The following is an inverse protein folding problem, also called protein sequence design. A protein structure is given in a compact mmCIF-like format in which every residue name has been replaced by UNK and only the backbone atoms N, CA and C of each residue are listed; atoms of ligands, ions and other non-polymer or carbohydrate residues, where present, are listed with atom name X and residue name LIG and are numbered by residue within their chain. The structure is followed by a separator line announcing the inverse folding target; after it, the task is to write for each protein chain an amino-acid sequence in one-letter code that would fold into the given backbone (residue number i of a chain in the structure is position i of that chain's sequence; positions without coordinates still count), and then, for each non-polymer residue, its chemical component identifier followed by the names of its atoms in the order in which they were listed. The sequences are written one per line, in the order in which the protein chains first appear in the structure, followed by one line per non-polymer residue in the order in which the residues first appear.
data_IF_769972982433
#
_entry.id   IF_769972982433
#
_cell.length_a   1.000
_cell.length_b   1.000
_cell.length_c   1.000
_cell.angle_alpha   90.00
_cell.angle_beta   90.00
_cell.angle_gamma   90.00
#
_symmetry.space_group_name_H-M   'P 1'
#
loop_
_entity.id
_entity.type
_entity.pdbx_description
1 polymer ?
#
# COMPACT_ATOMS: atom_id res chain seq x y z
N UNK A 1 13.50 -12.17 16.80
CA UNK A 1 14.05 -11.84 15.43
C UNK A 1 13.74 -10.79 14.96
N UNK A 2 14.20 -9.05 15.16
CA UNK A 2 13.70 -8.01 14.55
C UNK A 2 13.96 -7.95 12.54
N UNK A 3 13.05 -7.54 11.95
CA UNK A 3 12.74 -7.47 10.81
C UNK A 3 13.85 -5.92 10.39
N UNK A 4 14.43 -5.85 9.95
CA UNK A 4 15.51 -4.37 9.44
C UNK A 4 14.47 -3.32 8.19
N UNK A 5 14.15 -2.65 8.54
CA UNK A 5 12.96 -1.94 7.60
C UNK A 5 13.83 -0.34 7.49
N UNK A 6 14.16 -0.27 6.13
CA UNK A 6 15.15 1.09 5.53
C UNK A 6 14.35 1.76 4.92
N UNK A 7 13.99 3.05 5.51
CA UNK A 7 13.71 3.87 4.65
C UNK A 7 14.27 4.85 3.60
N UNK A 8 14.39 5.34 2.29
CA UNK A 8 14.88 6.08 1.52
C UNK A 8 13.92 7.10 1.13
N UNK A 9 14.71 8.08 1.24
CA UNK A 9 13.84 9.37 0.34
C UNK A 9 14.52 9.56 -0.80
N UNK A 10 13.72 9.33 -1.86
CA UNK A 10 13.61 8.93 -3.03
C UNK A 10 12.56 11.00 -4.00
N UNK A 11 13.40 11.79 -4.19
CA UNK A 11 12.84 12.97 -4.70
C UNK A 11 12.37 12.19 -6.16
N UNK A 12 11.27 11.96 -7.04
CA UNK A 12 10.87 11.85 -8.49
C UNK A 12 10.52 13.04 -9.04
N UNK A 13 12.16 13.46 -9.75
CA UNK A 13 11.62 14.34 -10.67
C UNK A 13 10.90 14.46 -11.84
N UNK A 14 9.49 14.34 -11.77
CA UNK A 14 8.24 14.33 -12.61
C UNK A 14 8.02 15.70 -13.85
N UNK A 15 7.99 15.24 -14.83
CA UNK A 15 7.83 16.65 -15.44
C UNK A 15 6.20 16.44 -15.56
N UNK A 16 5.70 18.32 -15.13
CA UNK A 16 4.52 18.72 -14.52
C UNK A 16 3.40 17.98 -15.64
N UNK A 17 3.51 17.69 -17.02
CA UNK A 17 3.07 16.97 -17.70
C UNK A 17 2.29 15.73 -17.65
N UNK A 18 3.11 14.78 -16.45
CA UNK A 18 2.93 13.65 -15.85
C UNK A 18 2.39 13.46 -14.04
N UNK A 19 2.65 14.39 -13.34
CA UNK A 19 1.82 14.73 -12.34
C UNK A 19 0.42 14.20 -12.25
N UNK A 20 -0.31 14.50 -13.00
CA UNK A 20 -1.56 13.63 -13.48
C UNK A 20 -1.90 12.49 -13.09
N UNK A 21 -1.18 11.77 -13.94
CA UNK A 21 -0.89 10.48 -13.70
C UNK A 21 -0.72 9.72 -12.37
N UNK A 22 0.24 10.53 -11.76
CA UNK A 22 0.87 9.96 -10.33
C UNK A 22 -0.08 10.09 -9.49
N UNK A 23 -0.81 11.61 -9.45
CA UNK A 23 -1.86 11.87 -8.44
C UNK A 23 -3.18 10.74 -8.77
N UNK A 24 -3.51 10.40 -10.10
CA UNK A 24 -4.22 9.46 -10.31
C UNK A 24 -3.76 7.97 -9.88
N UNK A 25 -2.51 7.11 -9.44
CA UNK A 25 -1.98 6.28 -9.20
C UNK A 25 -2.14 6.43 -7.82
N UNK A 26 -1.86 7.66 -6.86
CA UNK A 26 -1.96 7.99 -5.51
C UNK A 26 -3.52 7.50 -4.98
N UNK A 27 -4.33 8.42 -5.61
CA UNK A 27 -6.01 8.19 -5.58
C UNK A 27 -6.37 6.74 -5.85
N UNK A 28 -6.10 6.14 -6.55
CA UNK A 28 -5.93 4.63 -7.02
C UNK A 28 -5.85 3.96 -5.74
N UNK A 29 -4.25 3.65 -5.60
CA UNK A 29 -3.60 3.55 -4.50
C UNK A 29 -4.59 3.12 -2.80
N UNK A 30 -4.97 4.27 -3.18
CA UNK A 30 -5.88 4.94 -1.95
C UNK A 30 -7.08 4.20 -1.47
N UNK A 31 -7.96 4.73 -2.82
CA UNK A 31 -9.00 3.68 -3.01
C UNK A 31 -8.95 2.19 -2.60
N UNK A 32 -7.95 1.09 -3.00
CA UNK A 32 -7.79 0.14 -3.58
C UNK A 32 -7.47 -0.04 -1.13
N UNK A 33 -6.61 0.39 -1.12
CA UNK A 33 -6.66 -0.01 0.65
C UNK A 33 -7.61 0.45 1.09
N UNK A 34 -8.11 1.78 1.11
CA UNK A 34 -9.74 1.55 2.21
C UNK A 34 -10.28 0.63 1.68
N UNK A 35 -10.69 -0.12 0.49
CA UNK A 35 -11.65 -0.80 -0.04
C UNK A 35 -11.61 -2.02 0.85
N UNK A 36 -10.22 -2.48 0.96
CA UNK A 36 -9.83 -3.67 1.71
C UNK A 36 -10.08 -3.51 3.11
N UNK A 37 -9.80 -2.35 3.95
CA UNK A 37 -9.53 -1.92 4.85
C UNK A 37 -11.39 -2.18 5.55
N UNK A 38 -12.24 -1.09 4.75
CA UNK A 38 -13.87 -1.68 4.66
C UNK A 38 -13.90 -2.95 4.52
N UNK A 39 -13.64 -3.90 3.53
CA UNK A 39 -14.05 -5.24 3.97
C UNK A 39 -13.72 -5.88 5.10
N UNK A 40 -12.86 -5.64 5.62
CA UNK A 40 -11.82 -6.50 6.68
C UNK A 40 -11.75 -5.80 8.28
N UNK A 41 -12.55 -4.42 8.02
CA UNK A 41 -13.31 -3.78 9.74
C UNK A 41 -14.41 -4.11 10.34
N UNK A 42 -14.64 -4.60 11.46
CA UNK A 42 -15.61 -4.84 12.65
C UNK A 42 -14.92 -3.51 13.44
N UNK A 43 -15.78 -3.55 14.65
CA UNK A 43 -15.80 -3.21 15.72
C UNK A 43 -16.00 -4.35 16.93
N UNK A 44 -16.10 -5.66 16.19
CA UNK A 44 -16.05 -6.66 17.41
C UNK A 44 -14.78 -7.31 16.57
N UNK A 45 -14.45 -7.86 17.90
CA UNK A 45 -12.83 -8.68 17.98
C UNK A 45 -12.40 -10.04 16.90
N UNK A 46 -14.28 -10.17 16.87
CA UNK A 46 -14.41 -12.09 16.52
C UNK A 46 -14.74 -11.63 15.20
N UNK A 47 -15.49 -10.01 14.89
CA UNK A 47 -15.58 -10.37 13.14
C UNK A 47 -14.54 -9.24 12.27
N UNK A 48 -13.53 -8.90 12.97
CA UNK A 48 -12.46 -8.16 12.43
C UNK A 48 -11.36 -9.13 11.62
N UNK A 49 -11.42 -8.76 10.28
CA UNK A 49 -10.83 -10.15 9.78
C UNK A 49 -9.55 -9.07 8.94
N UNK A 50 -8.06 -9.57 9.23
CA UNK A 50 -6.89 -9.68 9.34
C UNK A 50 -6.17 -10.12 8.99
N UNK A 51 -6.65 -11.36 7.95
CA UNK A 51 -5.51 -12.56 7.64
C UNK A 51 -5.14 -12.02 6.31
N UNK A 52 -3.97 -12.05 5.78
CA UNK A 52 -3.79 -11.35 4.27
C UNK A 52 -4.21 -12.19 3.66
N UNK A 53 -4.10 -13.11 3.46
CA UNK A 53 -4.86 -14.54 2.26
C UNK A 53 -6.54 -14.03 2.12
N UNK A 54 -7.29 -14.00 3.25
CA UNK A 54 -8.34 -14.01 3.15
C UNK A 54 -8.74 -12.83 2.59
N UNK A 55 -8.69 -11.21 3.09
CA UNK A 55 -8.60 -9.79 2.54
C UNK A 55 -8.28 -9.86 1.00
N UNK A 56 -7.13 -10.99 0.40
CA UNK A 56 -6.60 -11.23 -0.84
C UNK A 56 -7.49 -11.75 -1.44
N UNK A 57 -8.41 -12.71 -0.86
CA UNK A 57 -8.96 -13.48 -2.05
C UNK A 57 -10.74 -12.64 -2.08
N UNK A 58 -11.08 -11.87 -1.11
CA UNK A 58 -12.09 -11.57 -0.99
C UNK A 58 -12.34 -10.06 -1.33
N UNK A 59 -11.13 -9.33 -1.88
CA UNK A 59 -11.27 -7.93 -2.05
C UNK A 59 -10.47 -8.04 -3.91
N UNK A 60 -9.02 -8.38 -4.02
CA UNK A 60 -8.34 -8.65 -5.46
C UNK A 60 -9.25 -8.77 -6.61
N UNK A 61 -10.17 -9.33 -6.85
CA UNK A 61 -11.08 -9.57 -8.23
C UNK A 61 -11.10 -8.06 -8.48
N UNK A 62 -12.06 -7.31 -7.29
CA UNK A 62 -12.89 -5.89 -7.52
C UNK A 62 -11.26 -4.85 -7.61
N UNK A 63 -10.64 -4.63 -7.02
CA UNK A 63 -9.66 -3.65 -6.94
C UNK A 63 -8.93 -3.71 -8.17
N UNK A 64 -8.40 -4.79 -8.72
CA UNK A 64 -8.04 -5.44 -10.20
C UNK A 64 -8.96 -5.26 -11.20
N UNK A 65 -10.36 -4.73 -10.90
CA UNK A 65 -11.55 -4.43 -12.33
C UNK A 65 -11.87 -2.94 -12.01
N UNK A 66 -11.99 -2.09 -10.71
CA UNK A 66 -12.13 -0.88 -10.29
C UNK A 66 -11.14 0.11 -10.75
N UNK A 67 -9.58 -0.47 -11.00
CA UNK A 67 -8.40 0.62 -10.53
C UNK A 67 -7.23 0.22 -12.12
N UNK A 68 -6.70 0.79 -12.23
CA UNK A 68 -5.48 0.23 -12.94
C UNK A 68 -4.14 -0.17 -12.61
N UNK A 69 -4.17 0.20 -11.26
CA UNK A 69 -3.21 -0.02 -10.52
C UNK A 69 -2.60 -1.73 -10.73
N UNK A 70 -1.36 -1.79 -11.11
CA UNK A 70 -0.69 -3.07 -11.35
C UNK A 70 -0.81 -3.70 -9.82
N UNK A 71 -0.63 -5.03 -10.41
CA UNK A 71 -1.02 -6.47 -8.98
C UNK A 71 -0.08 -6.39 -7.39
N UNK A 72 1.59 -6.00 -7.81
CA UNK A 72 2.38 -5.31 -6.43
C UNK A 72 1.80 -4.79 -6.16
N UNK A 73 1.13 -3.49 -6.32
CA UNK A 73 0.01 -2.33 -5.79
C UNK A 73 -0.69 -2.47 -5.43
N UNK A 74 -1.76 -3.36 -5.59
CA UNK A 74 -2.78 -3.75 -5.42
C UNK A 74 -2.66 -5.07 -3.73
N UNK A 75 -1.08 -5.65 -4.06
CA UNK A 75 -0.79 -6.11 -3.09
C UNK A 75 -0.20 -5.69 -2.30
N UNK A 76 0.05 -4.56 -2.02
CA UNK A 76 0.87 -3.58 -1.02
C UNK A 76 -0.26 -2.22 -0.48
N UNK A 77 -1.44 -2.27 -1.10
CA UNK A 77 -2.21 -1.62 -0.51
C UNK A 77 -3.15 -2.46 0.07
N UNK A 78 -3.11 -3.97 -0.21
CA UNK A 78 -4.07 -5.06 1.08
C UNK A 78 -3.24 -4.85 1.87
N UNK A 79 -1.79 -5.17 2.01
CA UNK A 79 -0.92 -5.05 3.42
C UNK A 79 -0.87 -4.17 4.15
N UNK A 80 -0.92 -3.27 3.65
CA UNK A 80 -0.94 -1.57 4.09
C UNK A 80 -2.88 -1.50 5.20
N UNK A 81 -3.64 -2.15 4.28
CA UNK A 81 -4.99 -2.51 5.30
C UNK A 81 -4.89 -3.08 5.97
N UNK A 82 -4.03 -4.47 5.60
CA UNK A 82 -4.21 -5.36 7.27
C UNK A 82 -3.21 -5.36 8.03
N UNK A 83 -1.97 -4.06 7.91
CA UNK A 83 -1.50 -3.87 9.05
C UNK A 83 -1.85 -2.65 9.85
N UNK A 84 -3.01 -2.11 9.35
CA UNK A 84 -3.72 -0.87 9.76
C UNK A 84 -5.25 -1.60 10.79
N UNK A 85 -5.65 -2.65 10.50
CA UNK A 85 -7.10 -3.46 10.30
C UNK A 85 -5.74 -4.33 12.07
N UNK A 86 -4.60 -5.00 11.98
CA UNK A 86 -3.68 -5.43 12.78
C UNK A 86 -3.40 -4.51 14.45
N UNK A 87 -3.21 -3.15 13.83
CA UNK A 87 -3.54 -1.72 15.22
C UNK A 87 -4.49 -1.86 15.65
N UNK A 88 -5.65 -1.90 15.11
CA UNK A 88 -6.93 -1.32 15.20
C UNK A 88 -7.50 -2.59 16.41
N UNK A 89 -7.18 -4.21 15.60
CA UNK A 89 -7.55 -5.11 16.59
C UNK A 89 -6.49 -5.28 18.05
N UNK A 90 -5.45 -5.00 17.91
CA UNK A 90 -4.53 -4.47 19.23
C UNK A 90 -5.59 -3.78 20.05
N UNK A 91 -5.90 -2.44 19.18
CA UNK A 91 -6.92 -1.43 20.44
C UNK A 91 -8.18 -2.33 21.29
N UNK A 92 -8.75 -2.66 20.11
CA UNK A 92 -10.15 -3.60 20.85
C UNK A 92 -9.60 -4.17 22.08
N UNK A 93 -8.37 -4.71 21.64
CA UNK A 93 -8.26 -6.01 22.74
C UNK A 93 -7.25 -5.30 24.09
N UNK A 94 -7.30 -4.54 23.89
CA UNK A 94 -7.20 -3.30 24.63
C UNK A 94 -8.35 -2.80 25.58
N UNK A 95 -9.47 -3.08 25.10
CA UNK A 95 -11.09 -2.11 25.28
C UNK A 95 -10.89 -0.78 25.13
N UNK A 96 -9.83 -0.12 24.08
CA UNK A 96 -9.77 0.97 23.57
C UNK A 96 -10.53 1.14 22.45
N UNK A 97 -11.49 2.27 22.28
CA UNK A 97 -12.45 3.12 21.26
C UNK A 97 -11.58 3.06 20.10
N UNK A 98 -11.88 2.40 19.06
CA UNK A 98 -10.93 2.48 18.11
C UNK A 98 -12.42 2.37 16.33
N UNK A 99 -11.82 2.90 15.15
CA UNK A 99 -12.70 3.34 14.15
C UNK A 99 -11.95 2.70 13.23
N UNK A 100 -13.18 2.53 12.11
CA UNK A 100 -12.10 1.92 10.49
C UNK A 100 -11.39 2.91 10.50
N UNK A 101 -9.85 2.31 10.31
CA UNK A 101 -9.17 2.97 9.57
C UNK A 101 -9.01 4.02 8.16
N UNK A 102 -8.97 4.57 8.30
CA UNK A 102 -9.17 5.39 6.68
C UNK A 102 -7.56 6.21 6.05
N UNK A 103 -7.40 5.93 5.09
CA UNK A 103 -6.46 5.96 4.27
C UNK A 103 -6.44 7.55 3.66
N UNK A 104 -5.52 8.64 4.24
CA UNK A 104 -5.63 10.17 3.79
C UNK A 104 -3.84 10.25 3.22
N UNK A 105 -3.81 11.46 2.09
CA UNK A 105 -2.99 11.94 1.57
C UNK A 105 -2.20 10.70 0.42
N UNK A 106 -1.08 11.17 -0.02
CA UNK A 106 -0.05 10.61 -1.35
C UNK A 106 0.72 9.70 -1.00
N UNK A 107 0.46 8.05 -0.36
CA UNK A 107 1.80 7.63 0.48
C UNK A 107 1.78 6.60 -0.77
N UNK A 108 2.21 5.46 -1.41
CA UNK A 108 2.54 4.37 -1.93
C UNK A 108 3.29 3.50 -1.04
N UNK A 109 2.92 2.30 -0.66
CA UNK A 109 4.09 1.55 -0.11
C UNK A 109 4.40 0.65 -1.04
N UNK A 110 5.58 0.50 -1.35
CA UNK A 110 5.95 -0.93 -2.28
C UNK A 110 6.14 -2.24 -1.49
N UNK A 111 6.13 -3.21 -1.67
CA UNK A 111 6.59 -4.55 -1.63
C UNK A 111 7.78 -4.68 -2.08
N UNK A 112 8.94 -5.39 -1.02
CA UNK A 112 10.25 -4.75 -1.49
C UNK A 112 10.77 -6.09 -2.16
N UNK A 113 9.85 -7.18 -2.72
CA UNK A 113 10.08 -7.73 -3.72
C UNK A 113 10.16 -7.68 -5.18
N UNK A 114 9.55 -6.56 -5.43
CA UNK A 114 9.72 -5.49 -7.13
C UNK A 114 10.98 -4.49 -6.79
N UNK A 115 11.95 -4.56 -6.31
CA UNK A 115 12.60 -3.45 -6.41
C UNK A 115 13.85 -3.69 -7.59
N UNK A 116 13.78 -3.52 -9.13
CA UNK A 116 15.15 -4.07 -9.64
C UNK A 116 15.42 -2.81 -9.84
N UNK A 117 16.39 -2.67 -8.70
CA UNK A 117 17.82 -2.12 -8.96
C UNK A 117 18.67 -2.00 -10.59
N UNK A 118 18.58 -1.10 -11.26
CA UNK A 118 19.33 -1.55 -12.41
C UNK A 118 20.58 -0.82 -12.37
N UNK A 119 21.74 -1.70 -11.67
CA UNK A 119 23.39 -0.92 -11.41
C UNK A 119 23.49 -0.70 -12.42
N UNK A 120 24.05 0.70 -12.81
CA UNK A 120 25.22 1.44 -13.48
C UNK A 120 24.62 2.66 -14.37
N UNK A 121 24.45 3.47 -14.32
CA UNK A 121 24.76 4.76 -14.96
C UNK A 121 26.31 4.43 -15.11
N UNK A 122 26.53 4.47 -15.97
CA UNK A 122 28.09 4.52 -16.83
C UNK A 122 28.29 5.58 -17.24
N UNK A 123 29.15 6.62 -16.75
CA UNK A 123 29.37 7.79 -17.19
C UNK A 123 29.96 7.41 -18.41
N UNK A 124 29.40 8.43 -19.77
CA UNK A 124 30.34 8.29 -21.24
C UNK A 124 31.25 9.31 -21.03
N UNK A 125 32.39 9.32 -20.63
CA UNK A 125 33.56 10.51 -21.07
C UNK A 125 33.77 10.12 -22.51
N UNK A 126 33.35 10.73 -23.35
CA UNK A 126 34.26 10.73 -24.52
C UNK A 126 35.27 11.90 -24.75
N UNK A 127 36.20 11.67 -24.28
CA UNK A 127 37.75 11.90 -24.52
C UNK A 127 38.39 12.04 -25.91
N UNK A 128 38.11 13.00 -26.64
CA UNK A 128 38.73 13.00 -28.14
C UNK A 128 40.40 13.76 -27.92
#
# INVERSE_FOLDING_TARGET
MAEVVRNIRVELNIPESRHSDVDHTFEEFRQAAQYVADHGWSDDLYHLVKAKNELHQATYTEVREKTDLQSSLVQSARNLAVDALGSCHGSLKDDKNTSNPEFRGSVIVYNGRTIRTFPHHRELRSDG
#
